data_IF_594861330681
#
_entry.id   IF_594861330681
#
_cell.length_a   1.000
_cell.length_b   1.000
_cell.length_c   1.000
_cell.angle_alpha   90.00
_cell.angle_beta   90.00
_cell.angle_gamma   90.00
#
_symmetry.space_group_name_H-M   'P 1'
#
loop_
_entity.id
_entity.type
_entity.pdbx_description
1 polymer ?
#
# COMPACT_ATOMS: atom_id res chain seq x y z
N UNK A 1 -3.71 63.36 -51.63
CA UNK A 1 -5.35 63.57 -51.43
C UNK A 1 -5.84 61.93 -50.34
N UNK A 2 -6.09 62.64 -49.18
CA UNK A 2 -7.01 62.13 -48.09
C UNK A 2 -6.31 61.18 -47.75
N UNK A 3 -5.58 61.13 -46.36
CA UNK A 3 -5.39 59.85 -45.14
C UNK A 3 -6.59 59.45 -44.51
N UNK A 4 -7.20 58.31 -44.44
CA UNK A 4 -8.57 58.30 -44.08
C UNK A 4 -8.07 57.67 -42.39
N UNK A 5 -8.76 59.02 -41.72
CA UNK A 5 -8.33 58.60 -40.19
C UNK A 5 -9.76 57.84 -39.93
N UNK A 6 -8.88 56.22 -39.53
CA UNK A 6 -9.82 55.48 -38.55
C UNK A 6 -10.72 56.02 -37.48
N UNK A 7 -11.63 56.37 -37.52
CA UNK A 7 -12.35 56.82 -35.99
C UNK A 7 -12.67 55.37 -35.72
N UNK A 8 -11.73 55.22 -34.48
CA UNK A 8 -12.00 53.65 -33.92
C UNK A 8 -13.65 54.26 -32.71
N UNK A 9 -14.56 53.97 -33.09
CA UNK A 9 -15.87 54.31 -31.91
C UNK A 9 -15.18 53.93 -30.88
N UNK A 10 -15.32 53.88 -29.63
CA UNK A 10 -15.41 53.76 -28.59
C UNK A 10 -16.11 52.34 -28.47
N UNK A 11 -17.05 51.91 -29.41
CA UNK A 11 -17.63 50.58 -29.45
C UNK A 11 -16.98 49.72 -30.18
N UNK A 12 -15.47 49.33 -30.83
CA UNK A 12 -15.18 48.57 -30.81
C UNK A 12 -14.16 47.77 -30.01
N UNK A 13 -13.11 49.16 -28.93
CA UNK A 13 -12.34 48.74 -28.06
C UNK A 13 -12.45 47.56 -26.95
N UNK A 14 -13.60 48.16 -26.43
CA UNK A 14 -14.30 47.34 -25.36
C UNK A 14 -14.84 45.73 -25.49
N UNK A 15 -15.31 45.87 -26.72
CA UNK A 15 -16.03 44.50 -27.00
C UNK A 15 -14.37 43.15 -27.44
N UNK A 16 -13.32 43.94 -27.27
CA UNK A 16 -12.06 43.54 -27.88
C UNK A 16 -11.38 42.77 -26.43
N UNK A 17 -11.71 43.35 -25.97
CA UNK A 17 -11.14 43.56 -23.60
C UNK A 17 -11.85 42.36 -23.38
N UNK A 18 -13.33 42.88 -23.92
CA UNK A 18 -14.22 41.27 -23.15
C UNK A 18 -13.69 39.87 -23.34
N UNK A 19 -13.56 39.73 -24.98
CA UNK A 19 -13.52 38.59 -25.88
C UNK A 19 -12.34 38.07 -25.32
N UNK A 20 -11.44 38.98 -24.99
CA UNK A 20 -9.65 38.14 -24.69
C UNK A 20 -9.74 38.09 -22.98
N UNK A 21 -10.78 38.69 -22.25
CA UNK A 21 -10.93 38.37 -20.86
C UNK A 21 -11.99 36.64 -21.33
N UNK A 22 -12.97 36.71 -21.65
CA UNK A 22 -13.07 35.42 -21.84
C UNK A 22 -12.43 34.22 -22.12
N UNK A 23 -11.65 34.51 -23.01
CA UNK A 23 -10.46 33.60 -23.77
C UNK A 23 -9.78 33.13 -22.87
N UNK A 24 -9.34 34.08 -21.78
CA UNK A 24 -8.59 34.17 -20.88
C UNK A 24 -9.03 33.34 -19.52
N UNK A 25 -9.72 33.48 -19.24
CA UNK A 25 -11.05 32.45 -18.42
C UNK A 25 -11.36 31.04 -18.78
N UNK A 26 -11.42 30.65 -20.05
CA UNK A 26 -11.64 29.35 -20.63
C UNK A 26 -10.50 28.97 -20.83
N UNK A 27 -9.35 29.53 -21.08
CA UNK A 27 -7.80 28.98 -20.80
C UNK A 27 -7.80 28.34 -19.59
N UNK A 28 -7.81 28.96 -18.53
CA UNK A 28 -7.76 28.79 -17.16
C UNK A 28 -8.70 27.41 -16.94
N UNK A 29 -9.67 27.72 -16.55
CA UNK A 29 -11.01 26.60 -16.90
C UNK A 29 -10.27 25.31 -17.62
N UNK A 30 -10.01 25.46 -18.70
CA UNK A 30 -9.04 24.03 -19.26
C UNK A 30 -8.29 23.46 -18.86
N UNK A 31 -7.18 24.54 -18.37
CA UNK A 31 -5.66 24.11 -17.53
C UNK A 31 -6.51 23.40 -16.32
N UNK A 32 -7.28 23.75 -15.70
CA UNK A 32 -7.81 23.47 -14.07
C UNK A 32 -8.48 21.87 -14.66
N UNK A 33 -9.31 21.91 -15.91
CA UNK A 33 -10.24 20.67 -15.95
C UNK A 33 -8.91 19.40 -16.37
N UNK A 34 -7.53 19.82 -17.16
CA UNK A 34 -6.76 18.75 -17.35
C UNK A 34 -6.11 18.35 -16.05
N UNK A 35 -5.41 19.71 -15.17
CA UNK A 35 -4.59 19.07 -14.66
C UNK A 35 -5.66 18.46 -13.23
N UNK A 36 -6.91 18.11 -13.25
CA UNK A 36 -7.72 17.48 -12.18
C UNK A 36 -7.94 16.20 -13.54
N UNK A 37 -8.06 15.99 -13.84
CA UNK A 37 -8.20 14.83 -15.03
C UNK A 37 -6.57 14.26 -14.80
N UNK A 38 -5.71 14.60 -15.01
CA UNK A 38 -4.68 14.15 -15.06
C UNK A 38 -4.27 13.28 -13.17
N UNK A 39 -4.66 14.30 -12.21
CA UNK A 39 -4.33 14.16 -10.92
C UNK A 39 -5.82 12.82 -10.43
N UNK A 40 -6.50 12.83 -11.17
CA UNK A 40 -7.51 11.67 -11.01
C UNK A 40 -6.72 10.37 -11.73
N UNK A 41 -6.34 10.84 -12.62
CA UNK A 41 -5.83 9.33 -13.82
C UNK A 41 -4.28 9.08 -12.49
N UNK A 42 -3.62 10.00 -12.15
CA UNK A 42 -2.52 9.39 -11.02
C UNK A 42 -3.05 8.39 -10.19
N UNK A 43 -4.24 9.11 -9.34
CA UNK A 43 -5.34 9.00 -8.09
C UNK A 43 -5.33 7.26 -8.55
N UNK A 44 -6.40 7.14 -9.39
CA UNK A 44 -6.78 5.60 -9.92
C UNK A 44 -5.53 4.55 -10.35
N UNK A 45 -4.61 4.77 -11.27
CA UNK A 45 -3.91 4.26 -11.03
C UNK A 45 -2.89 3.72 -9.94
N UNK A 46 -2.26 4.64 -9.42
CA UNK A 46 -1.57 4.21 -8.07
C UNK A 46 -2.98 3.54 -6.76
N UNK A 47 -4.18 3.47 -6.84
CA UNK A 47 -5.51 2.76 -6.34
C UNK A 47 -5.85 1.62 -6.93
N UNK A 48 -5.59 1.13 -8.26
CA UNK A 48 -5.37 0.13 -9.00
C UNK A 48 -4.21 -0.53 -8.19
N UNK A 49 -2.69 -0.21 -8.22
CA UNK A 49 -1.79 -0.92 -8.15
C UNK A 49 -1.98 -1.41 -6.11
N UNK A 50 -2.19 -0.44 -5.89
CA UNK A 50 -2.69 -0.76 -4.13
C UNK A 50 -3.66 -1.80 -4.35
N UNK A 51 -4.34 -1.96 -4.81
CA UNK A 51 -5.15 -2.92 -4.65
C UNK A 51 -5.02 -3.84 -5.06
N UNK A 52 -4.19 -4.24 -6.44
CA UNK A 52 -3.54 -5.18 -6.83
C UNK A 52 -2.45 -5.91 -5.63
N UNK A 53 -1.55 -5.28 -5.36
CA UNK A 53 -1.05 -5.85 -4.05
C UNK A 53 -1.30 -6.28 -2.61
N UNK A 54 -2.50 -5.44 -2.31
CA UNK A 54 -3.33 -5.69 -1.28
C UNK A 54 -4.04 -7.53 -1.64
N UNK A 55 -4.66 -7.81 -2.82
CA UNK A 55 -4.56 -8.75 -2.77
C UNK A 55 -4.12 -10.16 -3.19
N UNK A 56 -2.65 -9.59 -3.85
CA UNK A 56 -1.17 -10.48 -4.23
C UNK A 56 -0.62 -10.90 -2.82
N UNK A 57 -0.67 -10.14 -1.80
CA UNK A 57 -0.06 -10.10 -0.06
C UNK A 57 -1.24 -10.75 0.40
N UNK A 58 -2.29 -11.01 0.04
CA UNK A 58 -3.54 -11.50 1.31
C UNK A 58 -3.25 -13.19 0.34
N UNK A 59 -3.32 -13.22 -0.37
CA UNK A 59 -3.94 -14.63 -1.43
C UNK A 59 -2.72 -15.20 -0.89
N UNK A 60 -0.97 -14.51 -0.56
CA UNK A 60 -0.24 -15.01 -0.01
C UNK A 60 -0.15 -15.99 1.09
N UNK A 61 -0.61 -14.92 2.02
CA UNK A 61 -1.07 -15.13 3.54
C UNK A 61 -2.38 -16.27 3.74
N UNK A 62 -2.99 -16.77 2.68
CA UNK A 62 -3.99 -17.63 3.08
C UNK A 62 -3.61 -18.85 2.62
N UNK A 63 -2.34 -18.84 1.31
CA UNK A 63 -1.71 -19.67 0.84
C UNK A 63 -0.99 -20.44 1.94
N UNK A 64 -0.22 -19.80 2.63
CA UNK A 64 0.33 -20.39 4.06
C UNK A 64 -0.39 -20.72 5.26
N UNK A 65 -1.67 -20.25 5.29
CA UNK A 65 -2.91 -20.60 6.11
C UNK A 65 -3.21 -21.90 6.08
N UNK A 66 -3.75 -21.99 4.56
CA UNK A 66 -3.91 -23.65 3.92
C UNK A 66 -2.90 -24.72 4.25
N UNK A 67 -1.78 -24.08 3.74
CA UNK A 67 -0.57 -25.43 4.10
C UNK A 67 -0.22 -25.78 5.66
N UNK A 68 -0.30 -24.53 6.32
CA UNK A 68 -0.72 -24.92 8.18
C UNK A 68 -1.71 -25.80 8.51
N UNK A 69 -3.12 -25.73 7.32
CA UNK A 69 -4.26 -26.29 7.47
C UNK A 69 -4.08 -28.03 7.14
N UNK A 70 -3.28 -27.90 6.07
CA UNK A 70 -3.13 -29.25 5.49
C UNK A 70 -2.20 -29.89 6.44
N UNK A 71 -1.13 -29.10 7.14
CA UNK A 71 0.03 -29.96 8.11
C UNK A 71 -1.03 -30.56 9.52
N UNK A 72 -2.13 -29.64 9.87
CA UNK A 72 -2.97 -29.55 11.26
C UNK A 72 -3.74 -31.12 10.70
N UNK A 73 -4.06 -30.90 9.63
CA UNK A 73 -5.53 -32.21 9.59
C UNK A 73 -4.80 -33.59 9.20
N UNK A 74 -3.15 -33.53 8.62
CA UNK A 74 -2.85 -34.78 8.21
C UNK A 74 -1.99 -35.25 10.13
N UNK A 75 -2.39 -34.75 11.11
CA UNK A 75 -2.07 -35.30 12.03
C UNK A 75 -3.24 -35.97 12.74
N UNK A 76 -2.50 -37.25 13.07
CA UNK A 76 -3.17 -37.81 14.10
C UNK A 76 -3.76 -37.69 15.52
N UNK A 77 -4.92 -37.69 15.93
CA UNK A 77 -5.23 -37.56 17.14
C UNK A 77 -4.03 -38.07 18.06
N UNK A 78 -3.38 -39.40 18.13
CA UNK A 78 -2.58 -39.64 19.31
C UNK A 78 -1.05 -38.91 18.77
N UNK A 79 -1.25 -38.20 17.77
CA UNK A 79 0.15 -37.35 17.79
C UNK A 79 0.43 -36.66 19.10
N UNK A 80 1.35 -36.59 19.40
CA UNK A 80 1.89 -35.42 20.86
C UNK A 80 2.05 -34.28 20.24
N UNK A 81 1.81 -33.73 20.95
CA UNK A 81 2.02 -32.02 21.08
C UNK A 81 3.11 -31.39 20.50
N UNK A 82 4.60 -32.34 20.78
CA UNK A 82 5.81 -32.25 20.37
C UNK A 82 6.12 -32.42 18.99
N UNK A 83 5.15 -33.35 18.71
CA UNK A 83 5.10 -33.72 17.00
C UNK A 83 4.61 -32.94 16.24
N UNK A 84 3.61 -32.07 16.42
CA UNK A 84 2.90 -31.04 16.16
C UNK A 84 3.57 -29.87 15.75
N UNK A 85 4.18 -29.65 16.92
CA UNK A 85 5.43 -28.22 16.48
C UNK A 85 6.28 -28.31 16.04
N UNK A 86 7.34 -29.79 16.21
CA UNK A 86 7.95 -29.69 15.37
C UNK A 86 7.61 -29.64 13.64
N UNK A 87 6.46 -30.48 13.23
CA UNK A 87 6.21 -30.31 12.02
C UNK A 87 5.81 -29.01 11.72
N UNK A 88 5.27 -28.51 12.21
CA UNK A 88 4.97 -27.08 12.34
C UNK A 88 6.26 -25.68 12.18
N UNK A 89 7.00 -26.00 12.59
CA UNK A 89 8.13 -25.35 12.52
C UNK A 89 9.13 -26.27 11.28
N UNK A 90 9.10 -26.64 10.95
CA UNK A 90 9.82 -27.62 9.06
C UNK A 90 8.95 -26.32 8.30
N UNK A 91 7.82 -25.68 8.43
CA UNK A 91 7.29 -24.90 7.12
C UNK A 91 7.97 -23.99 7.08
N UNK A 92 8.69 -23.28 6.25
CA UNK A 92 9.86 -21.98 5.77
C UNK A 92 8.72 -20.57 6.31
N UNK A 93 9.56 -19.61 7.09
CA UNK A 93 8.94 -18.41 7.46
C UNK A 93 7.79 -18.55 8.44
N UNK A 94 7.91 -19.87 9.20
CA UNK A 94 6.59 -20.09 10.65
C UNK A 94 7.56 -19.46 12.10
N UNK A 95 6.79 -19.08 12.96
CA UNK A 95 7.52 -18.88 14.37
C UNK A 95 6.63 -19.32 15.26
N UNK A 96 6.90 -20.71 15.43
CA UNK A 96 6.52 -21.48 16.54
C UNK A 96 6.40 -21.27 18.19
N UNK A 97 5.71 -21.12 18.87
CA UNK A 97 5.81 -20.72 19.98
C UNK A 97 5.46 -21.68 21.34
N UNK A 98 6.69 -22.30 21.50
CA UNK A 98 6.12 -24.05 22.08
C UNK A 98 5.51 -23.20 23.80
N UNK A 99 5.86 -22.18 24.43
CA UNK A 99 5.11 -22.56 25.70
C UNK A 99 3.97 -22.09 25.91
N UNK A 100 3.40 -20.92 24.73
CA UNK A 100 1.71 -20.57 24.20
C UNK A 100 1.17 -21.31 23.72
N UNK A 101 2.28 -22.35 22.59
CA UNK A 101 1.29 -23.18 21.62
C UNK A 101 0.39 -22.01 20.42
N UNK A 102 1.62 -20.83 20.38
CA UNK A 102 1.06 -19.88 19.03
C UNK A 102 2.01 -19.86 17.97
N UNK A 103 1.58 -19.57 16.60
CA UNK A 103 2.19 -19.73 15.63
C UNK A 103 2.08 -18.33 15.02
N UNK A 104 3.24 -18.09 14.39
CA UNK A 104 3.04 -16.47 14.17
C UNK A 104 3.35 -16.79 12.60
N UNK A 105 3.31 -16.01 11.79
CA UNK A 105 4.09 -15.73 10.52
C UNK A 105 3.68 -14.77 9.77
N UNK A 106 4.66 -13.90 9.01
CA UNK A 106 4.88 -12.82 8.22
C UNK A 106 5.23 -13.10 6.44
N UNK A 107 4.32 -12.60 6.24
CA UNK A 107 4.14 -12.30 4.65
C UNK A 107 4.71 -11.20 3.64
N UNK A 108 5.38 -11.01 2.95
CA UNK A 108 6.10 -9.60 2.39
C UNK A 108 5.37 -9.49 0.92
N UNK A 109 4.77 -8.12 0.69
CA UNK A 109 4.66 -7.54 -0.32
C UNK A 109 5.99 -7.05 -1.68
N UNK A 110 5.05 -6.72 -2.29
CA UNK A 110 5.66 -5.80 -3.23
C UNK A 110 6.27 -4.46 -3.08
N UNK A 111 5.25 -3.80 -2.40
CA UNK A 111 5.62 -1.97 -2.27
C UNK A 111 5.55 -2.15 -0.76
N UNK A 112 6.01 -3.03 -0.37
CA UNK A 112 6.65 -2.55 1.81
C UNK A 112 5.45 -2.64 2.54
N UNK A 113 4.39 -3.74 2.44
CA UNK A 113 3.65 -4.23 2.59
C UNK A 113 3.96 -5.76 3.61
N UNK A 114 3.29 -5.47 4.84
CA UNK A 114 3.71 -7.24 5.20
C UNK A 114 1.87 -8.13 5.87
N UNK A 115 1.94 -9.02 5.68
CA UNK A 115 0.42 -9.54 6.72
C UNK A 115 1.12 -10.55 8.20
N UNK A 116 1.14 -9.59 8.69
CA UNK A 116 1.96 -10.21 10.21
C UNK A 116 0.43 -11.02 10.84
N UNK A 117 0.39 -12.57 10.97
CA UNK A 117 -0.69 -13.41 11.49
C UNK A 117 -0.35 -14.55 12.57
N UNK A 118 -1.25 -14.58 13.00
CA UNK A 118 -0.96 -14.97 14.71
C UNK A 118 -2.15 -15.25 14.69
N UNK A 119 -1.82 -17.39 15.09
CA UNK A 119 -2.81 -18.34 15.27
C UNK A 119 -1.97 -19.20 16.52
N UNK A 120 -3.62 -19.06 17.24
CA UNK A 120 -3.61 -19.85 18.84
C UNK A 120 -3.77 -21.07 18.08
N UNK A 121 -3.13 -22.33 18.62
CA UNK A 121 -3.34 -23.86 18.25
C UNK A 121 -4.25 -24.26 19.82
N UNK A 122 -5.14 -24.63 18.97
CA UNK A 122 -5.99 -25.43 20.49
C UNK A 122 -6.40 -27.25 20.27
N UNK A 123 -6.21 -27.75 21.70
CA UNK A 123 -6.69 -29.08 21.43
C UNK A 123 -7.40 -29.58 21.83
N UNK A 124 -8.96 -30.06 21.29
CA UNK A 124 -9.67 -30.65 22.18
C UNK A 124 -10.20 -31.83 22.10
N UNK A 125 -10.13 -32.62 20.34
CA UNK A 125 -10.34 -33.79 20.01
C UNK A 125 -9.78 -33.92 18.76
N UNK A 126 -9.50 -33.00 17.90
CA UNK A 126 -8.48 -32.82 16.93
C UNK A 126 -8.01 -31.51 17.04
N UNK A 127 -6.42 -31.65 16.29
CA UNK A 127 -5.46 -30.10 16.30
C UNK A 127 -6.38 -28.53 15.89
N UNK A 128 -6.99 -27.62 16.17
CA UNK A 128 -7.22 -26.53 15.63
C UNK A 128 -6.85 -25.79 15.83
N UNK A 129 -6.63 -24.53 14.23
CA UNK A 129 -6.45 -23.28 14.86
C UNK A 129 -7.40 -22.44 14.86
N UNK A 130 -7.39 -20.84 15.46
CA UNK A 130 -7.99 -19.76 15.85
C UNK A 130 -7.20 -18.69 15.62
N UNK A 131 -7.77 -18.05 14.64
CA UNK A 131 -7.10 -16.89 14.39
C UNK A 131 -7.18 -15.67 15.11
N UNK A 132 -5.96 -15.04 15.93
CA UNK A 132 -5.72 -14.50 17.12
C UNK A 132 -5.80 -13.19 16.41
N UNK A 133 -5.38 -12.61 15.68
CA UNK A 133 -4.69 -11.33 14.79
C UNK A 133 -4.06 -11.99 13.30
N UNK A 134 -5.04 -11.24 12.65
CA UNK A 134 -4.56 -11.04 11.26
C UNK A 134 -4.06 -9.35 10.50
N UNK A 135 -3.42 -9.21 10.66
CA UNK A 135 -2.72 -7.28 10.86
C UNK A 135 -2.27 -7.03 9.13
N UNK A 136 -2.42 -6.44 8.54
CA UNK A 136 -1.55 -5.36 7.64
C UNK A 136 -1.12 -4.36 8.09
N UNK A 137 0.15 -4.26 7.90
CA UNK A 137 1.21 -3.17 8.51
C UNK A 137 2.16 -3.04 6.98
N UNK A 138 2.78 -1.77 7.45
CA UNK A 138 3.43 -0.98 6.28
C UNK A 138 4.94 -1.36 6.91
N UNK A 139 5.67 -2.28 6.40
CA UNK A 139 6.92 -2.58 6.22
C UNK A 139 7.75 -1.33 6.75
N UNK A 140 8.28 -1.13 8.23
CA UNK A 140 8.33 0.23 8.72
C UNK A 140 10.04 -0.30 8.22
N UNK A 141 10.56 0.49 7.62
CA UNK A 141 11.60 0.77 7.22
C UNK A 141 13.00 1.01 8.04
N UNK A 142 13.75 0.50 8.41
CA UNK A 142 14.70 0.93 9.38
C UNK A 142 14.78 2.25 9.31
N UNK A 143 14.30 3.02 10.51
CA UNK A 143 14.84 4.53 10.91
C UNK A 143 16.16 4.35 10.37
N UNK A 144 16.77 4.77 9.28
CA UNK A 144 18.40 5.26 9.90
C UNK A 144 18.21 6.41 10.62
N UNK A 145 18.10 6.08 11.71
CA UNK A 145 19.56 7.36 12.43
C UNK A 145 20.30 8.38 11.46
N UNK A 146 19.52 8.65 10.65
CA UNK A 146 20.78 9.96 9.75
C UNK A 146 22.01 10.28 11.25
N UNK A 147 22.65 9.46 11.83
CA UNK A 147 24.02 9.76 12.56
C UNK A 147 24.22 11.24 11.76
N UNK A 148 24.01 12.08 11.82
CA UNK A 148 24.76 13.65 11.28
C UNK A 148 26.11 13.79 11.79
N UNK A 149 26.79 12.73 10.65
CA UNK A 149 28.19 13.12 10.83
C UNK A 149 28.55 14.37 10.24
N UNK A 150 28.62 15.40 11.46
CA UNK A 150 29.49 16.50 11.48
C UNK A 150 30.74 16.47 10.89
N UNK A 151 30.79 16.49 9.80
CA UNK A 151 32.42 16.47 8.31
C UNK A 151 32.68 18.22 8.21
N UNK A 152 31.91 18.62 9.23
CA UNK A 152 32.88 20.07 9.00
C UNK A 152 33.17 20.67 10.57
N UNK A 153 34.49 20.38 11.20
CA UNK A 153 35.28 21.12 12.24
C UNK A 153 36.06 22.21 10.91
N UNK A 154 35.12 23.32 11.13
CA UNK A 154 35.43 24.55 10.43
C UNK A 154 37.15 24.66 11.23
N UNK A 155 37.49 24.98 9.91
CA UNK A 155 39.25 25.88 10.03
C UNK A 155 38.91 27.34 10.27
N UNK A 156 39.67 28.01 11.47
CA UNK A 156 39.53 28.96 11.83
C UNK A 156 40.16 30.20 10.47
#
# INVERSE_FOLDING_TARGET
MRISKINVSVGIGGTLIITIFIVLCLMIFAVLSFVTAYSDLKLSNKAQEITADYYYIHGRAEEKLAEISDVLYGIDINDGKDNVLKKLSDIDGVYVDEENFKLQYEVFGEENQKISVTLNLLHKDRFYYEIEAWNLSKIELPVYEDEIIDIWEGIE
#
